data_IF_002619995050
#
_entry.id   IF_002619995050
#
_cell.length_a   1.000
_cell.length_b   1.000
_cell.length_c   1.000
_cell.angle_alpha   90.00
_cell.angle_beta   90.00
_cell.angle_gamma   90.00
#
_symmetry.space_group_name_H-M   'P 1'
#
loop_
_entity.id
_entity.type
_entity.pdbx_description
1 polymer ?
#
# COMPACT_ATOMS: atom_id res chain seq x y z
N UNK A 1 8.70 -1.80 -14.07
CA UNK A 1 9.71 -2.20 -13.42
C UNK A 1 9.03 -2.07 -11.95
N UNK A 2 10.22 -2.35 -11.16
CA UNK A 2 9.55 -2.58 -9.77
C UNK A 2 10.65 -2.08 -8.63
N UNK A 3 10.02 -1.70 -7.31
CA UNK A 3 11.06 -0.90 -6.59
C UNK A 3 11.94 -1.65 -6.21
N UNK A 4 13.26 -1.82 -5.90
CA UNK A 4 13.84 -2.76 -5.42
C UNK A 4 13.87 -4.05 -5.92
N UNK A 5 13.00 -4.73 -6.92
CA UNK A 5 12.77 -5.87 -6.97
C UNK A 5 11.50 -6.59 -6.51
N UNK A 6 10.76 -5.75 -5.81
CA UNK A 6 9.53 -5.44 -4.98
C UNK A 6 8.02 -4.49 -6.04
N UNK A 7 7.37 -5.41 -5.70
CA UNK A 7 5.75 -4.67 -6.17
C UNK A 7 5.43 -3.84 -5.13
N UNK A 8 5.00 -2.55 -5.56
CA UNK A 8 4.38 -1.47 -4.73
C UNK A 8 3.02 -1.45 -4.73
N UNK A 9 2.70 -2.04 -3.45
CA UNK A 9 0.94 -1.86 -3.34
C UNK A 9 0.60 -0.65 -2.26
N UNK A 10 -0.34 0.25 -2.88
CA UNK A 10 -0.87 1.22 -2.17
C UNK A 10 -2.03 0.36 -1.26
N UNK A 11 -1.93 0.65 0.30
CA UNK A 11 -2.85 1.01 1.39
C UNK A 11 -4.03 1.93 0.98
N UNK A 12 -5.59 2.05 0.82
CA UNK A 12 -6.49 2.96 0.63
C UNK A 12 -6.87 3.44 -0.95
N UNK A 13 -8.17 2.90 -1.44
CA UNK A 13 -8.34 3.05 -2.43
C UNK A 13 -9.24 4.88 -2.84
N UNK A 14 -9.26 5.44 -1.77
CA UNK A 14 -9.81 7.00 -2.28
C UNK A 14 -9.44 7.63 -3.38
N UNK A 15 -9.89 9.05 -3.56
CA UNK A 15 -9.62 9.44 -4.78
C UNK A 15 -8.48 10.45 -4.34
N UNK A 16 -7.81 10.91 -2.58
CA UNK A 16 -7.08 11.37 -2.34
C UNK A 16 -5.85 10.28 -2.80
N UNK A 17 -6.00 8.61 -2.50
CA UNK A 17 -5.05 8.19 -2.40
C UNK A 17 -4.32 7.14 -3.35
N UNK A 18 -5.62 7.64 -4.64
CA UNK A 18 -5.44 7.32 -5.80
C UNK A 18 -4.23 8.76 -6.20
N UNK A 19 -4.81 10.40 -6.55
CA UNK A 19 -4.20 10.93 -6.21
C UNK A 19 -2.48 10.63 -6.08
N UNK A 20 -2.23 10.25 -4.95
CA UNK A 20 -1.03 10.33 -3.76
C UNK A 20 -0.15 9.02 -4.80
N UNK A 21 -0.81 7.83 -5.47
CA UNK A 21 -0.37 6.66 -5.83
C UNK A 21 0.07 7.65 -7.67
N UNK A 22 -0.70 8.37 -8.38
CA UNK A 22 -0.55 8.99 -9.66
C UNK A 22 0.94 9.86 -9.51
N UNK A 23 0.97 10.47 -8.17
CA UNK A 23 2.09 11.23 -8.11
C UNK A 23 3.36 10.16 -8.44
N UNK A 24 3.71 9.19 -7.15
CA UNK A 24 4.60 7.95 -6.98
C UNK A 24 5.22 7.67 -8.58
N UNK A 25 3.67 7.21 -9.08
CA UNK A 25 4.32 6.64 -10.87
C UNK A 25 4.72 7.98 -11.61
N UNK A 26 4.36 8.68 -11.78
CA UNK A 26 5.16 10.22 -12.17
C UNK A 26 6.28 10.52 -11.77
N UNK A 27 6.72 10.25 -10.68
CA UNK A 27 8.16 10.40 -10.36
C UNK A 27 8.74 8.65 -10.68
N UNK A 28 8.32 7.84 -11.51
CA UNK A 28 9.01 6.80 -11.88
C UNK A 28 8.66 5.70 -10.53
N UNK A 29 7.59 5.72 -9.88
CA UNK A 29 7.84 4.54 -8.77
C UNK A 29 6.34 4.05 -9.19
N UNK A 30 6.30 3.05 -10.23
CA UNK A 30 5.25 1.96 -10.61
C UNK A 30 4.39 1.87 -9.56
N UNK A 31 2.58 1.68 -9.47
CA UNK A 31 1.97 1.35 -8.63
C UNK A 31 1.90 -0.51 -9.46
N UNK A 32 1.87 -1.52 -8.52
CA UNK A 32 1.09 -2.62 -9.05
C UNK A 32 -0.08 -3.13 -8.67
N UNK A 33 -0.65 -2.48 -7.44
CA UNK A 33 -2.28 -2.89 -6.97
C UNK A 33 -2.11 -2.07 -6.28
N UNK A 34 -3.65 -2.22 -5.39
CA UNK A 34 -4.30 -1.77 -4.12
C UNK A 34 -4.63 -2.48 -3.44
N UNK A 35 -4.81 -2.44 -1.86
CA UNK A 35 -5.02 -2.94 -0.53
C UNK A 35 -6.25 -2.03 -0.31
N UNK A 36 -6.78 -2.55 0.40
CA UNK A 36 -8.00 -1.69 1.31
C UNK A 36 -8.70 -2.94 2.42
N UNK A 37 -9.37 -2.30 3.45
CA UNK A 37 -10.62 -3.37 4.43
C UNK A 37 -11.83 -3.98 3.68
N UNK A 38 -12.15 -2.58 2.64
CA UNK A 38 -13.23 -2.90 1.69
C UNK A 38 -12.90 -2.90 0.21
N UNK A 39 -13.55 -3.87 -0.54
CA UNK A 39 -12.97 -4.54 -1.54
C UNK A 39 -13.61 -2.96 -2.63
N UNK A 40 -12.39 -2.55 -3.29
CA UNK A 40 -13.17 -1.13 -3.97
C UNK A 40 -12.40 -1.37 -5.47
N UNK A 41 -12.81 -1.51 -6.50
CA UNK A 41 -11.90 -1.24 -7.97
C UNK A 41 -11.43 -0.60 -8.01
N UNK A 42 -10.07 0.18 -8.41
CA UNK A 42 -9.24 0.45 -8.87
C UNK A 42 -9.30 0.21 -9.98
N UNK A 43 -9.80 0.98 -11.68
CA UNK A 43 -9.50 0.57 -12.99
C UNK A 43 -8.52 0.04 -13.09
N UNK A 44 -8.02 -0.71 -13.99
CA UNK A 44 -6.33 -1.23 -14.41
C UNK A 44 -5.37 -1.53 -13.83
N UNK A 45 -5.97 -1.55 -11.95
CA UNK A 45 -5.21 -2.28 -11.13
C UNK A 45 -5.43 -3.27 -10.37
N UNK A 46 -4.85 -4.63 -10.33
CA UNK A 46 -5.30 -5.38 -9.08
C UNK A 46 -5.74 -4.98 -8.36
N UNK A 47 -6.60 -5.77 -7.50
CA UNK A 47 -6.92 -5.61 -6.14
C UNK A 47 -6.53 -6.81 -5.04
N UNK A 48 -5.27 -6.33 -3.60
CA UNK A 48 -5.44 -7.39 -3.29
C UNK A 48 -5.82 -6.99 -1.68
N UNK A 49 -6.61 -8.28 -1.26
CA UNK A 49 -7.30 -8.04 -0.08
C UNK A 49 -6.13 -8.30 1.21
N UNK A 50 -6.29 -7.12 1.77
CA UNK A 50 -5.18 -6.89 3.18
C UNK A 50 -5.05 -8.11 3.93
N UNK A 51 -5.73 -9.35 4.01
CA UNK A 51 -5.40 -10.44 4.50
C UNK A 51 -4.90 -11.33 3.85
N UNK A 52 -4.54 -10.88 2.13
CA UNK A 52 -3.92 -11.70 1.42
C UNK A 52 -2.44 -11.19 0.95
N UNK A 53 -2.26 -10.05 1.74
CA UNK A 53 -1.10 -9.25 1.21
C UNK A 53 0.21 -9.67 1.39
N UNK A 54 1.37 -9.42 0.29
CA UNK A 54 2.34 -10.88 0.43
C UNK A 54 3.10 -10.42 1.80
N UNK A 55 3.95 -11.68 2.00
CA UNK A 55 4.57 -11.39 3.22
C UNK A 55 5.90 -10.87 3.26
N UNK A 56 7.12 -10.66 4.34
CA UNK A 56 8.24 -9.37 4.32
C UNK A 56 9.13 -9.72 3.12
N UNK A 57 9.56 -8.77 2.87
CA UNK A 57 11.29 -8.96 1.29
C UNK A 57 9.75 -9.07 -0.27
N UNK A 58 8.62 -9.26 -0.32
CA UNK A 58 7.96 -10.03 -1.27
C UNK A 58 7.12 -8.50 -1.83
N UNK A 59 6.67 -7.38 -1.49
CA UNK A 59 6.30 -6.22 -1.88
C UNK A 59 6.58 -5.07 -0.91
N UNK A 60 6.36 -3.90 -1.45
CA UNK A 60 6.36 -2.60 -0.62
C UNK A 60 5.30 -1.78 -0.44
N UNK A 61 4.72 -1.84 0.41
CA UNK A 61 3.30 -1.13 0.86
C UNK A 61 3.55 0.27 1.25
N UNK A 62 2.43 0.62 0.67
CA UNK A 62 2.39 2.31 1.02
C UNK A 62 1.35 2.60 1.81
N UNK A 63 1.34 2.93 2.45
CA UNK A 63 -0.58 3.81 3.17
C UNK A 63 -0.17 4.96 2.86
N UNK A 64 -1.31 5.26 2.67
CA UNK A 64 -2.06 7.26 2.03
C UNK A 64 -3.24 7.20 2.97
N UNK A 65 -3.53 6.72 4.03
CA UNK A 65 -4.84 6.35 4.74
C UNK A 65 -5.02 7.53 5.84
N UNK A 66 -5.33 8.34 5.86
CA UNK A 66 -5.19 10.27 6.72
C UNK A 66 -6.22 9.79 7.65
N UNK A 67 -6.79 9.18 7.82
CA UNK A 67 -7.68 9.16 9.31
C UNK A 67 -7.43 9.54 10.29
N UNK A 68 -7.63 9.98 11.03
CA UNK A 68 -7.09 10.24 12.35
C UNK A 68 -7.04 9.00 13.19
N UNK A 69 -5.87 7.89 13.90
CA UNK A 69 -6.08 7.40 14.45
C UNK A 69 -5.73 5.45 13.97
N UNK A 70 -6.01 5.99 12.52
CA UNK A 70 -5.85 5.37 11.02
C UNK A 70 -4.57 4.43 11.47
N UNK A 71 -3.37 5.22 11.36
CA UNK A 71 -1.99 4.73 11.33
C UNK A 71 -2.04 3.57 11.94
N UNK A 72 -1.80 3.77 13.45
CA UNK A 72 -1.64 2.72 14.61
C UNK A 72 -2.33 1.75 14.07
N UNK A 73 -3.10 1.67 13.63
CA UNK A 73 -3.99 0.40 13.38
C UNK A 73 -3.64 -0.44 12.47
N UNK A 74 -3.16 0.24 11.23
CA UNK A 74 -2.49 0.22 9.70
C UNK A 74 -0.95 -0.92 10.60
N UNK A 75 -0.31 -0.02 10.95
CA UNK A 75 0.77 -0.40 11.68
C UNK A 75 0.83 -1.57 12.13
N UNK A 76 0.08 -1.32 13.39
CA UNK A 76 -0.24 -2.44 14.20
C UNK A 76 -0.26 -3.82 13.87
N UNK A 77 -1.45 -3.99 12.68
CA UNK A 77 -1.78 -4.84 11.64
C UNK A 77 -0.81 -5.60 10.82
N UNK A 78 0.07 -4.63 10.29
CA UNK A 78 0.89 -5.36 9.38
C UNK A 78 2.20 -5.61 10.01
N UNK A 79 2.56 -5.26 11.22
CA UNK A 79 3.38 -5.90 12.34
C UNK A 79 2.99 -7.21 12.53
N UNK A 80 1.94 -7.38 12.97
CA UNK A 80 1.11 -8.54 13.46
C UNK A 80 1.09 -9.74 11.77
N UNK A 81 1.57 -9.06 10.72
CA UNK A 81 1.67 -9.75 9.47
C UNK A 81 3.28 -10.55 9.18
N UNK A 82 4.18 -9.62 10.00
CA UNK A 82 5.53 -9.96 10.27
C UNK A 82 5.95 -9.03 9.46
N UNK A 83 5.29 -7.96 8.86
CA UNK A 83 6.21 -6.87 7.93
C UNK A 83 6.76 -6.04 8.89
N UNK A 84 7.75 -5.05 8.56
CA UNK A 84 8.65 -3.88 9.13
C UNK A 84 8.62 -3.50 8.85
N UNK A 85 8.39 -1.86 9.39
CA UNK A 85 8.19 -0.52 8.85
C UNK A 85 9.05 0.17 8.50
N UNK A 86 9.43 0.73 7.49
CA UNK A 86 10.90 1.23 6.95
C UNK A 86 11.11 0.08 6.00
N UNK A 87 11.04 -0.49 6.15
CA UNK A 87 11.73 -2.03 5.27
C UNK A 87 10.65 -2.68 3.98
N UNK A 88 9.37 -2.89 5.04
CA UNK A 88 8.26 -3.70 3.62
C UNK A 88 6.98 -2.48 3.68
N UNK A 89 6.82 -1.78 4.98
CA UNK A 89 6.04 -0.47 4.65
C UNK A 89 6.33 0.71 5.10
N UNK A 90 5.88 1.79 4.62
CA UNK A 90 5.36 2.78 5.43
C UNK A 90 4.42 3.30 5.76
N UNK A 91 4.09 4.52 6.58
CA UNK A 91 2.68 5.61 6.70
C UNK A 91 3.44 6.38 5.64
N UNK A 92 2.32 7.18 4.22
CA UNK A 92 3.00 7.98 3.94
C UNK A 92 1.64 9.16 3.71
N UNK A 93 1.37 9.33 5.11
CA UNK A 93 -0.53 10.00 5.70
C UNK A 93 -0.13 11.45 5.68
#
# INVERSE_FOLDING_TARGET
>A
RILNGRPVIVAGTSALCRGRAAQLSAHGIPIHGYTDVKRHVVPGYPFVPHDELPGPGQAFIVSFISQRGTGDRIAAYLVSRGLVEGEDFILAA
#
